data_IF_342752787065
#
_entry.id   IF_342752787065
#
_cell.length_a   1.000
_cell.length_b   1.000
_cell.length_c   1.000
_cell.angle_alpha   90.00
_cell.angle_beta   90.00
_cell.angle_gamma   90.00
#
_symmetry.space_group_name_H-M   'P 1'
#
loop_
_entity.id
_entity.type
_entity.pdbx_description
1 polymer ?
#
# COMPACT_ATOMS: atom_id res chain seq x y z
N UNK A 1 13.59 -3.99 26.82
CA UNK A 1 14.29 -2.18 26.43
C UNK A 1 14.78 -2.64 25.17
N UNK A 2 16.23 -3.30 25.47
CA UNK A 2 16.80 -3.54 24.29
C UNK A 2 16.10 -4.30 23.04
N UNK A 3 15.38 -5.52 22.89
CA UNK A 3 14.17 -6.07 22.34
C UNK A 3 13.24 -5.17 21.70
N UNK A 4 12.10 -4.60 22.52
CA UNK A 4 11.54 -3.33 21.59
C UNK A 4 11.90 -2.16 21.59
N UNK A 5 13.25 -1.67 21.29
CA UNK A 5 14.12 -0.54 20.67
C UNK A 5 14.37 -2.03 19.36
N UNK A 6 14.47 -2.54 18.76
CA UNK A 6 15.14 -3.65 17.73
C UNK A 6 13.81 -4.22 17.03
N UNK A 7 12.75 -4.48 17.72
CA UNK A 7 11.24 -4.20 16.85
C UNK A 7 11.14 -3.29 16.67
N UNK A 8 10.80 -2.04 17.38
CA UNK A 8 10.55 -0.47 16.45
C UNK A 8 11.47 -0.27 15.69
N UNK A 9 12.61 -0.68 15.58
CA UNK A 9 13.65 -0.55 14.22
C UNK A 9 12.96 -0.66 13.15
N UNK A 10 12.51 -2.34 13.51
CA UNK A 10 11.99 -3.35 11.97
C UNK A 10 10.83 -2.63 11.69
N UNK A 11 10.10 -2.32 12.29
CA UNK A 11 8.41 -1.85 11.95
C UNK A 11 9.08 -0.31 11.27
N UNK A 12 10.00 0.56 11.71
CA UNK A 12 9.69 1.74 10.99
C UNK A 12 10.38 1.72 9.82
N UNK A 13 11.67 0.56 9.78
CA UNK A 13 12.54 0.42 8.57
C UNK A 13 11.23 -0.32 7.04
N UNK A 14 10.39 -1.17 8.14
CA UNK A 14 9.19 -1.90 7.14
C UNK A 14 8.69 -0.87 6.29
N UNK A 15 8.25 0.31 7.50
CA UNK A 15 7.28 1.54 6.80
C UNK A 15 7.94 2.57 5.67
N UNK A 16 9.30 2.69 6.34
CA UNK A 16 10.34 3.58 5.52
C UNK A 16 10.14 3.00 3.85
N UNK A 17 10.31 1.72 3.80
CA UNK A 17 10.73 1.33 2.41
C UNK A 17 9.23 0.81 1.90
N UNK A 18 8.29 0.64 2.66
CA UNK A 18 6.91 0.99 2.10
C UNK A 18 6.83 2.49 0.97
N UNK A 19 7.00 3.31 2.08
CA UNK A 19 6.72 4.73 1.91
C UNK A 19 7.93 5.03 0.42
N UNK A 20 9.08 4.45 0.66
CA UNK A 20 10.10 4.41 -0.61
C UNK A 20 9.70 4.14 -1.68
N UNK A 21 9.04 2.55 -1.78
CA UNK A 21 8.43 2.38 -2.95
C UNK A 21 6.98 2.89 -4.05
N UNK A 22 6.56 2.98 -3.19
CA UNK A 22 5.05 4.16 -3.43
C UNK A 22 5.41 5.18 -4.06
N UNK A 23 6.55 6.10 -3.49
CA UNK A 23 6.91 7.38 -4.19
C UNK A 23 7.97 6.98 -5.49
N UNK A 24 9.08 5.74 -5.44
CA UNK A 24 9.80 5.62 -6.62
C UNK A 24 9.44 4.78 -7.44
N UNK A 25 8.28 3.63 -7.35
CA UNK A 25 8.04 2.47 -8.08
C UNK A 25 6.74 2.47 -8.40
N UNK A 26 5.87 2.98 -7.88
CA UNK A 26 4.34 2.90 -8.08
C UNK A 26 3.99 4.48 -8.33
N UNK A 27 4.30 5.06 -7.86
CA UNK A 27 3.68 6.58 -7.83
C UNK A 27 4.09 7.25 -9.23
N UNK A 28 5.06 7.09 -9.69
CA UNK A 28 5.46 7.46 -11.56
C UNK A 28 4.18 7.02 -12.07
N UNK A 29 3.82 5.86 -12.06
CA UNK A 29 2.68 5.19 -13.16
C UNK A 29 1.09 5.36 -12.59
N UNK A 30 0.51 5.82 -11.39
CA UNK A 30 -0.53 6.75 -11.12
C UNK A 30 -0.48 8.23 -11.84
N UNK A 31 0.14 8.46 -13.00
CA UNK A 31 -0.46 9.82 -13.48
C UNK A 31 -1.20 8.98 -14.42
N UNK A 32 -1.02 7.92 -15.20
CA UNK A 32 -2.26 7.52 -15.88
C UNK A 32 -3.64 6.66 -15.55
N UNK A 33 -3.35 7.20 -14.21
CA UNK A 33 -4.80 7.21 -14.29
C UNK A 33 -5.77 8.03 -14.47
N UNK A 34 -5.16 9.24 -14.54
CA UNK A 34 -5.94 10.36 -15.46
C UNK A 34 -6.46 9.75 -16.92
N UNK A 35 -7.60 10.40 -17.41
CA UNK A 35 -8.08 9.47 -19.05
C UNK A 35 -6.92 10.34 -19.86
N UNK A 36 -6.57 11.42 -19.90
CA UNK A 36 -6.26 12.36 -20.99
C UNK A 36 -4.79 11.81 -20.98
N UNK A 37 -4.31 11.50 -20.04
CA UNK A 37 -3.01 11.00 -19.86
C UNK A 37 -2.66 9.54 -20.64
N UNK A 38 -3.70 8.50 -20.45
CA UNK A 38 -4.04 7.30 -20.77
C UNK A 38 -4.32 7.64 -22.37
N UNK A 39 -5.11 8.86 -22.69
CA UNK A 39 -5.58 8.71 -24.03
C UNK A 39 -4.03 9.11 -25.17
N UNK A 40 -3.23 9.55 -24.34
CA UNK A 40 -1.98 10.00 -25.02
C UNK A 40 -1.12 9.20 -25.11
N UNK A 41 -1.17 7.40 -24.61
CA UNK A 41 -0.33 6.60 -24.99
C UNK A 41 -0.61 6.06 -26.54
N UNK A 42 0.06 5.62 -26.95
CA UNK A 42 0.05 4.62 -27.88
C UNK A 42 -0.34 3.13 -27.36
N UNK A 43 -1.38 2.03 -28.21
CA UNK A 43 -1.89 1.10 -27.47
C UNK A 43 -0.91 -0.17 -27.13
N UNK A 44 0.19 -0.10 -27.67
CA UNK A 44 1.49 -0.94 -27.04
C UNK A 44 1.54 -0.33 -25.81
N UNK A 45 1.98 0.72 -25.31
CA UNK A 45 1.99 1.68 -24.19
C UNK A 45 1.07 1.43 -23.46
N UNK A 46 0.12 1.65 -23.52
CA UNK A 46 -1.13 1.32 -22.33
C UNK A 46 -1.38 -0.46 -22.33
N UNK A 47 -1.13 -0.89 -23.03
CA UNK A 47 -0.92 -2.54 -22.62
C UNK A 47 0.48 -2.53 -21.98
N UNK A 48 1.55 -2.53 -21.76
CA UNK A 48 2.70 -2.23 -21.23
C UNK A 48 2.68 -1.79 -19.86
N UNK A 49 1.82 -0.68 -19.91
CA UNK A 49 1.41 -0.08 -18.21
C UNK A 49 0.91 -0.97 -17.41
N UNK A 50 -0.60 -1.46 -17.86
CA UNK A 50 -1.75 -2.49 -17.44
C UNK A 50 -0.68 -3.65 -17.50
N UNK A 51 -0.01 -4.02 -17.75
CA UNK A 51 0.95 -5.43 -17.45
C UNK A 51 1.61 -5.28 -16.42
N UNK A 52 2.59 -4.33 -16.47
CA UNK A 52 3.45 -3.62 -15.16
C UNK A 52 2.73 -3.31 -14.38
N UNK A 53 1.64 -2.72 -14.14
CA UNK A 53 0.52 -2.95 -12.81
C UNK A 53 0.49 -4.18 -12.18
N UNK A 54 -0.02 -4.87 -12.85
CA UNK A 54 -0.57 -6.30 -12.71
C UNK A 54 0.25 -7.13 -12.23
N UNK A 55 1.74 -7.39 -13.12
CA UNK A 55 2.70 -7.89 -13.04
C UNK A 55 3.75 -7.62 -11.92
N UNK A 56 3.89 -6.36 -12.04
CA UNK A 56 4.99 -6.10 -10.83
C UNK A 56 4.92 -5.03 -9.91
N UNK A 57 3.70 -4.24 -10.03
CA UNK A 57 3.85 -2.62 -9.45
C UNK A 57 3.04 -2.81 -8.24
N UNK A 58 1.66 -3.96 -8.61
CA UNK A 58 0.90 -4.31 -7.71
C UNK A 58 1.12 -5.17 -6.37
N UNK A 59 1.66 -6.16 -7.00
CA UNK A 59 2.48 -7.56 -6.17
C UNK A 59 3.38 -6.39 -5.24
N UNK A 60 4.67 -6.09 -5.83
CA UNK A 60 5.53 -5.44 -5.35
C UNK A 60 4.82 -4.26 -3.96
N UNK A 61 4.01 -3.66 -4.36
CA UNK A 61 2.83 -2.95 -3.34
C UNK A 61 2.80 -3.66 -2.09
N UNK A 62 1.83 -5.32 -2.62
CA UNK A 62 1.57 -5.81 -1.29
C UNK A 62 2.63 -6.80 -0.43
N UNK A 63 3.73 -6.82 -2.08
CA UNK A 63 5.11 -7.17 -0.78
C UNK A 63 5.24 -6.38 0.23
N UNK A 64 5.52 -5.11 -0.02
CA UNK A 64 6.13 -4.17 1.09
C UNK A 64 4.92 -4.11 1.88
N UNK A 65 3.56 -4.22 2.08
CA UNK A 65 2.30 -3.80 2.76
C UNK A 65 2.56 -4.81 3.52
N UNK A 66 3.02 -6.21 3.08
CA UNK A 66 2.94 -7.09 4.04
C UNK A 66 3.86 -7.49 4.90
N UNK A 67 5.24 -7.15 4.27
CA UNK A 67 6.09 -6.80 5.29
C UNK A 67 6.06 -5.96 6.59
N UNK A 68 5.85 -4.64 6.31
CA UNK A 68 5.15 -3.98 7.82
C UNK A 68 4.51 -4.68 8.31
N UNK A 69 3.03 -5.01 7.80
CA UNK A 69 2.04 -6.06 8.60
C UNK A 69 3.43 -7.65 9.62
N UNK A 70 3.88 -7.93 8.72
CA UNK A 70 4.74 -8.88 9.30
C UNK A 70 5.94 -8.01 10.67
N UNK A 71 6.82 -6.87 10.03
CA UNK A 71 7.32 -6.51 11.32
C UNK A 71 6.05 -6.02 12.42
N UNK A 72 4.80 -5.55 11.90
CA UNK A 72 4.15 -5.36 13.50
C UNK A 72 3.58 -6.43 14.29
N UNK A 73 3.23 -7.46 13.52
CA UNK A 73 3.45 -9.07 14.52
C UNK A 73 4.44 -9.40 15.33
N UNK A 74 5.65 -9.37 14.76
CA UNK A 74 6.40 -9.82 15.32
C UNK A 74 6.71 -8.22 15.94
N UNK A 75 6.17 -7.34 16.23
CA UNK A 75 6.43 -6.15 17.36
C UNK A 75 5.36 -6.33 18.43
N UNK A 76 4.27 -7.03 18.00
CA UNK A 76 3.19 -7.23 19.28
C UNK A 76 3.64 -7.86 20.48
N UNK A 77 4.28 -8.60 20.45
CA UNK A 77 4.50 -9.93 21.92
C UNK A 77 5.32 -8.80 22.70
N UNK A 78 6.05 -7.35 22.30
CA UNK A 78 6.82 -6.64 22.98
C UNK A 78 5.83 -5.34 23.77
N UNK A 79 4.42 -5.49 22.87
CA UNK A 79 3.78 -4.53 23.42
C UNK A 79 3.51 -4.19 24.96
N UNK A 80 3.36 -3.70 26.11
CA UNK A 80 3.17 -3.14 27.41
C UNK A 80 1.55 -3.05 27.15
N UNK A 81 1.19 -3.43 28.41
CA UNK A 81 -0.42 -3.65 28.59
C UNK A 81 -1.59 -3.71 27.37
N UNK A 82 -2.65 -4.23 27.77
CA UNK A 82 -3.77 -4.48 26.82
C UNK A 82 -3.97 -3.23 25.77
N UNK A 83 -3.74 -2.03 25.91
CA UNK A 83 -3.95 -1.20 25.22
C UNK A 83 -3.36 -0.87 24.06
N UNK A 84 -1.93 -0.87 24.13
CA UNK A 84 -0.90 -1.00 23.21
C UNK A 84 -1.14 -2.50 22.16
N UNK A 85 -1.25 -3.61 22.57
CA UNK A 85 -1.43 -4.34 22.30
C UNK A 85 -2.87 -3.87 21.14
N UNK A 86 -3.86 -3.74 21.53
CA UNK A 86 -4.87 -3.30 20.49
C UNK A 86 -4.78 -2.43 19.19
N UNK A 87 -3.97 -1.60 20.20
CA UNK A 87 -3.33 -0.85 19.06
C UNK A 87 -2.92 -1.77 17.75
N UNK A 88 -1.32 -2.28 18.49
CA UNK A 88 -0.47 -3.09 17.25
C UNK A 88 -1.83 -3.69 16.51
N UNK A 89 -2.55 -4.55 17.19
CA UNK A 89 -3.50 -5.53 16.22
C UNK A 89 -4.34 -4.88 15.48
N UNK A 90 -4.81 -3.72 15.50
CA UNK A 90 -5.85 -2.55 14.95
C UNK A 90 -4.57 -2.30 13.38
N UNK A 91 -3.56 -2.09 13.65
CA UNK A 91 -2.67 -1.70 12.72
C UNK A 91 -2.39 -2.80 12.01
N UNK A 92 -2.28 -4.18 12.55
CA UNK A 92 -2.27 -5.13 11.80
C UNK A 92 -3.53 -5.29 10.64
N UNK A 93 -4.64 -5.66 11.03
CA UNK A 93 -5.98 -5.89 10.63
C UNK A 93 -5.89 -4.84 9.04
N UNK A 94 -5.25 -3.22 9.79
CA UNK A 94 -5.23 -2.39 8.61
C UNK A 94 -4.33 -2.91 7.81
N UNK A 95 -3.06 -3.62 7.68
CA UNK A 95 -2.42 -4.02 6.67
C UNK A 95 -3.42 -4.79 5.81
N UNK A 96 -4.33 -5.77 6.40
CA UNK A 96 -5.26 -7.09 5.73
C UNK A 96 -5.57 -6.06 4.50
N UNK A 97 -6.72 -5.03 5.26
CA UNK A 97 -7.85 -4.32 4.73
C UNK A 97 -7.27 -3.95 3.35
N UNK A 98 -5.93 -2.99 3.49
CA UNK A 98 -4.97 -2.47 2.44
C UNK A 98 -4.37 -3.35 1.51
N UNK A 99 -3.75 -3.79 1.93
CA UNK A 99 -3.96 -5.39 0.98
C UNK A 99 -4.72 -6.16 0.07
N UNK A 100 -6.35 -6.38 0.75
CA UNK A 100 -7.11 -7.04 -0.12
C UNK A 100 -7.52 -6.18 -0.94
N UNK A 101 -7.01 -4.78 -0.66
CA UNK A 101 -7.58 -3.08 -1.48
C UNK A 101 -6.68 -3.17 -2.52
N UNK A 102 -5.63 -3.55 -2.68
CA UNK A 102 -4.35 -3.60 -3.58
C UNK A 102 -4.57 -4.78 -4.58
N UNK A 103 -5.09 -5.81 -3.81
CA UNK A 103 -5.42 -7.25 -4.61
C UNK A 103 -6.99 -7.23 -6.04
N UNK A 104 -8.17 -6.78 -5.12
CA UNK A 104 -8.90 -5.63 -5.90
C UNK A 104 -8.68 -4.64 -7.05
N UNK A 105 -8.04 -3.82 -7.08
CA UNK A 105 -7.24 -3.10 -7.65
C UNK A 105 -6.42 -4.03 -8.82
N UNK A 106 -5.79 -5.00 -9.06
CA UNK A 106 -4.91 -6.11 -10.01
C UNK A 106 -5.91 -6.38 -10.43
N UNK A 107 -7.32 -7.06 -9.77
CA UNK A 107 -8.26 -7.49 -10.80
C UNK A 107 -9.02 -6.71 -11.78
N UNK A 108 -8.87 -4.83 -11.19
CA UNK A 108 -9.56 -4.58 -12.32
C UNK A 108 -8.88 -4.08 -13.14
N UNK A 109 -7.31 -3.84 -13.27
CA UNK A 109 -6.62 -4.02 -13.84
C UNK A 109 -6.54 -5.41 -15.11
N UNK A 110 -6.78 -6.39 -14.56
CA UNK A 110 -6.72 -7.65 -15.30
C UNK A 110 -8.03 -7.45 -16.10
N UNK A 111 -9.35 -6.72 -15.97
CA UNK A 111 -10.06 -6.83 -16.63
C UNK A 111 -10.12 -5.77 -17.43
N UNK A 112 -9.76 -4.50 -17.08
CA UNK A 112 -9.14 -3.82 -18.20
C UNK A 112 -8.29 -4.28 -18.98
N UNK A 113 -7.28 -4.62 -19.16
CA UNK A 113 -6.81 -5.21 -19.88
C UNK A 113 -7.48 -6.43 -21.28
N UNK A 114 -8.07 -7.23 -20.36
CA UNK A 114 -8.66 -8.35 -21.42
C UNK A 114 -9.81 -7.42 -22.33
N UNK A 115 -10.47 -6.78 -21.77
CA UNK A 115 -11.26 -5.78 -22.40
C UNK A 115 -11.11 -4.86 -23.52
N UNK A 116 -9.66 -4.15 -23.15
CA UNK A 116 -8.72 -3.23 -23.84
C UNK A 116 -8.40 -4.32 -25.55
N UNK A 117 -7.70 -5.50 -25.23
CA UNK A 117 -7.07 -6.21 -25.87
C UNK A 117 -8.34 -7.10 -27.12
N UNK A 118 -9.70 -7.21 -26.91
CA UNK A 118 -10.47 -7.44 -27.31
C UNK A 118 -11.67 -6.15 -28.02
N UNK A 119 -11.94 -5.39 -27.27
CA UNK A 119 -12.84 -4.22 -28.08
C UNK A 119 -12.58 -2.47 -27.27
N UNK A 120 -11.20 -2.54 -26.95
CA UNK A 120 -10.34 -1.20 -27.39
C UNK A 120 -10.64 -0.44 -26.55
N UNK A 121 -10.11 1.05 -26.47
CA UNK A 121 -9.79 1.72 -25.28
C UNK A 121 -11.73 1.94 -24.94
N UNK A 122 -12.25 2.45 -25.22
CA UNK A 122 -13.49 3.39 -25.19
C UNK A 122 -14.57 2.59 -24.10
N UNK A 123 -14.82 1.05 -24.34
CA UNK A 123 -15.46 0.22 -23.53
C UNK A 123 -14.14 -0.40 -22.24
N UNK A 124 -12.86 -0.34 -22.59
CA UNK A 124 -12.05 -0.46 -21.26
C UNK A 124 -12.39 0.39 -20.57
N UNK A 125 -12.85 1.94 -20.84
CA UNK A 125 -11.78 3.00 -19.86
C UNK A 125 -12.68 2.93 -18.37
N UNK A 126 -14.11 2.43 -18.48
CA UNK A 126 -15.00 2.02 -16.98
C UNK A 126 -14.50 1.74 -15.89
N UNK A 127 -13.01 0.58 -15.86
CA UNK A 127 -12.42 0.55 -15.15
C UNK A 127 -11.87 1.42 -14.57
N UNK A 128 -11.40 2.27 -15.12
CA UNK A 128 -10.38 3.46 -14.73
C UNK A 128 -10.94 3.82 -13.63
N UNK A 129 -12.31 4.31 -13.63
CA UNK A 129 -13.05 4.83 -12.49
C UNK A 129 -13.12 3.98 -11.04
N UNK A 130 -12.98 2.95 -11.14
CA UNK A 130 -13.01 1.70 -10.20
C UNK A 130 -11.33 1.81 -9.63
N UNK A 131 -10.66 1.76 -10.63
CA UNK A 131 -8.95 2.17 -9.90
C UNK A 131 -8.99 3.23 -8.97
N UNK A 132 -9.24 4.41 -9.74
CA UNK A 132 -8.92 5.61 -9.07
C UNK A 132 -9.57 5.45 -7.48
N UNK A 133 -10.87 5.07 -7.67
CA UNK A 133 -11.28 4.81 -6.33
C UNK A 133 -10.40 4.06 -5.28
N UNK A 134 -10.44 2.70 -6.02
CA UNK A 134 -9.22 1.63 -5.08
C UNK A 134 -7.89 2.28 -4.73
N UNK A 135 -7.66 3.26 -5.21
CA UNK A 135 -6.41 4.04 -5.07
C UNK A 135 -6.56 4.81 -4.17
N UNK A 136 -7.60 6.17 -4.06
CA UNK A 136 -8.09 6.76 -3.22
C UNK A 136 -8.51 5.86 -1.87
N UNK A 137 -9.25 5.28 -2.20
CA UNK A 137 -9.18 4.18 -0.60
C UNK A 137 -8.00 3.75 0.21
N UNK A 138 -7.35 2.91 -0.71
CA UNK A 138 -5.69 2.48 -0.09
C UNK A 138 -5.18 3.78 0.45
N UNK A 139 -4.79 5.05 -0.14
CA UNK A 139 -4.34 6.12 0.31
C UNK A 139 -4.80 6.54 1.69
N UNK A 140 -5.91 6.99 1.66
CA UNK A 140 -6.60 7.00 2.99
C UNK A 140 -6.43 5.87 4.03
N UNK A 141 -6.64 4.43 3.68
CA UNK A 141 -6.19 3.54 5.02
C UNK A 141 -4.59 3.56 5.31
N UNK A 142 -3.97 4.03 4.67
CA UNK A 142 -2.11 4.15 4.45
C UNK A 142 -2.54 5.53 5.46
N UNK A 143 -3.25 6.90 4.96
CA UNK A 143 -2.94 7.48 6.28
C UNK A 143 -3.37 7.29 8.16
N UNK A 144 -4.57 6.26 8.13
CA UNK A 144 -4.37 6.11 9.48
C UNK A 144 -3.14 5.23 10.45
N UNK A 145 -2.48 4.90 9.21
CA UNK A 145 -1.09 3.97 10.61
C UNK A 145 -0.75 5.58 11.32
N UNK A 146 -0.74 6.80 10.42
CA UNK A 146 -0.38 7.95 11.63
C UNK A 146 -1.05 8.43 12.79
N UNK A 147 -2.36 7.72 13.14
CA UNK A 147 -2.96 7.80 13.79
C UNK A 147 -2.80 6.92 15.38
N UNK A 148 -2.47 5.33 14.85
CA UNK A 148 -1.83 4.26 14.87
C UNK A 148 -0.13 4.62 15.77
N UNK A 149 0.47 5.54 15.42
CA UNK A 149 1.79 5.49 15.95
C UNK A 149 1.38 6.61 17.06
N UNK A 150 0.69 7.66 16.80
CA UNK A 150 0.38 9.01 18.00
C UNK A 150 0.25 8.12 18.95
N UNK A 151 -1.01 6.97 18.95
CA UNK A 151 -1.55 6.59 20.09
C UNK A 151 -0.68 5.62 20.98
N UNK A 152 0.29 5.10 20.21
CA UNK A 152 1.46 4.48 20.57
C UNK A 152 2.61 5.49 21.39
N UNK A 153 2.82 6.46 20.52
CA UNK A 153 3.88 7.65 21.69
C UNK A 153 3.25 7.86 22.93
N UNK A 154 2.04 8.57 22.62
CA UNK A 154 0.83 8.68 23.68
C UNK A 154 1.16 7.67 24.84
N UNK A 155 0.87 6.56 24.70
CA UNK A 155 0.92 5.55 25.75
C UNK A 155 2.27 5.11 26.07
N UNK A 156 3.56 6.07 26.00
CA UNK A 156 5.25 6.07 25.87
C UNK A 156 6.40 5.32 25.27
N UNK A 157 5.34 4.34 24.47
CA UNK A 157 6.02 3.65 23.02
C UNK A 157 6.65 5.09 22.04
N UNK A 158 7.31 5.97 22.74
CA UNK A 158 8.35 6.74 21.75
C UNK A 158 9.29 6.05 20.48
N UNK A 159 9.61 6.62 19.61
CA UNK A 159 10.56 5.91 18.73
C UNK A 159 12.13 6.40 19.46
N UNK A 160 12.99 5.50 19.80
CA UNK A 160 14.11 5.57 20.37
C UNK A 160 14.67 6.88 20.21
N UNK A 161 15.35 7.83 20.73
CA UNK A 161 15.82 9.18 19.99
C UNK A 161 17.81 8.89 19.12
N UNK A 162 17.90 7.51 19.37
CA UNK A 162 19.30 6.97 18.73
C UNK A 162 18.64 6.48 17.10
N UNK A 163 17.35 6.94 17.26
CA UNK A 163 17.16 6.17 15.57
C UNK A 163 16.64 7.65 15.00
N UNK A 164 16.82 9.08 15.40
CA UNK A 164 15.92 10.33 14.80
C UNK A 164 17.49 11.41 14.39
#
# INVERSE_FOLDING_TARGET
MAETAEGWARVLTAFENWIDYEASEFGPWTGYFNLENLRSLTSKERLGWMHKMQEELIPGRVDVCQSAGVALEDFLPYMPGEEARNTVRSMIDLTQIIQDSMLGMSDQFARMMDEYKTEGLDEAIHYLRGIIDSEEEIRHQMSLYSQGFAKLAALGLEIPEEML
#
